data_IF_855769661752
#
_entry.id   IF_855769661752
#
_cell.length_a   1.000
_cell.length_b   1.000
_cell.length_c   1.000
_cell.angle_alpha   90.00
_cell.angle_beta   90.00
_cell.angle_gamma   90.00
#
_symmetry.space_group_name_H-M   'P 1'
#
loop_
_entity.id
_entity.type
_entity.pdbx_description
1 polymer ?
#
# COMPACT_ATOMS: atom_id res chain seq x y z
N UNK A 1 9.45 22.93 -17.50
CA UNK A 1 8.75 22.05 -16.67
C UNK A 1 9.03 21.49 -15.95
N UNK A 2 9.40 21.41 -14.72
CA UNK A 2 9.84 20.42 -13.55
C UNK A 2 8.58 19.76 -13.34
N UNK A 3 8.96 18.68 -13.67
CA UNK A 3 7.95 17.42 -13.34
C UNK A 3 8.62 17.31 -11.70
N UNK A 4 7.57 17.58 -10.91
CA UNK A 4 7.76 17.42 -9.45
C UNK A 4 7.12 15.84 -9.40
N UNK A 5 8.44 14.89 -8.75
CA UNK A 5 7.95 13.00 -8.90
C UNK A 5 6.85 13.39 -7.26
N UNK A 6 5.64 12.92 -7.69
CA UNK A 6 4.75 12.82 -6.99
C UNK A 6 5.21 11.30 -5.88
N UNK A 7 5.42 11.48 -4.30
CA UNK A 7 5.27 10.80 -3.40
C UNK A 7 4.91 8.83 -3.74
N UNK A 8 5.29 8.61 -4.48
CA UNK A 8 5.33 6.86 -4.13
C UNK A 8 6.95 6.65 -4.11
N UNK A 9 6.83 5.44 -2.75
CA UNK A 9 7.89 4.67 -2.28
C UNK A 9 8.25 4.01 -3.64
N UNK A 10 9.24 4.28 -4.01
CA UNK A 10 9.94 3.68 -4.96
C UNK A 10 10.90 2.26 -4.17
N UNK A 11 10.36 2.04 -3.87
CA UNK A 11 10.48 0.54 -2.71
C UNK A 11 10.05 -0.45 -3.89
N UNK A 12 9.63 -0.04 -5.09
CA UNK A 12 9.37 -0.93 -5.76
C UNK A 12 10.05 -0.86 -7.48
N UNK A 13 10.84 0.55 -8.00
CA UNK A 13 11.36 0.69 -8.63
C UNK A 13 12.99 -0.13 -8.50
N UNK A 14 13.44 -0.96 -8.05
CA UNK A 14 14.34 -1.71 -8.50
C UNK A 14 14.12 -2.96 -8.38
N UNK A 15 12.70 -3.90 -7.72
CA UNK A 15 12.67 -4.89 -8.22
C UNK A 15 12.40 -4.78 -10.05
N UNK A 16 12.41 -3.60 -10.22
CA UNK A 16 12.48 -3.37 -11.81
C UNK A 16 13.59 -2.95 -12.22
N UNK A 17 14.63 -3.01 -12.04
CA UNK A 17 15.84 -2.71 -12.89
C UNK A 17 16.92 -4.08 -13.17
N UNK A 18 16.53 -4.67 -13.31
CA UNK A 18 17.08 -6.25 -13.55
C UNK A 18 16.69 -6.70 -15.10
N UNK A 19 17.66 -5.80 -15.76
CA UNK A 19 17.89 -6.03 -17.01
C UNK A 19 19.11 -7.17 -17.32
N UNK A 20 18.69 -8.47 -17.36
CA UNK A 20 19.41 -9.98 -17.19
C UNK A 20 19.59 -10.15 -19.06
N UNK A 21 20.83 -8.75 -19.48
CA UNK A 21 21.38 -9.44 -20.81
C UNK A 21 21.36 -10.86 -21.03
N UNK A 22 21.38 -11.60 -21.15
CA UNK A 22 21.75 -13.06 -21.64
C UNK A 22 22.10 -13.02 -22.99
N UNK A 23 23.26 -12.71 -23.61
CA UNK A 23 23.37 -12.49 -25.41
C UNK A 23 24.16 -14.05 -25.20
N UNK A 24 23.41 -14.81 -25.87
CA UNK A 24 24.01 -16.36 -26.08
C UNK A 24 24.79 -16.39 -27.96
N UNK A 25 25.52 -16.10 -27.66
CA UNK A 25 26.75 -16.63 -28.95
C UNK A 25 26.28 -17.38 -29.68
N UNK A 26 26.47 -17.63 -30.69
CA UNK A 26 25.96 -18.75 -31.84
C UNK A 26 27.38 -19.56 -32.27
N UNK A 27 27.35 -21.15 -31.72
CA UNK A 27 28.35 -21.56 -32.63
C UNK A 27 27.85 -22.70 -33.54
N UNK A 28 28.12 -22.78 -34.18
CA UNK A 28 27.38 -24.14 -35.34
C UNK A 28 28.39 -25.28 -35.11
N UNK A 29 27.14 -26.62 -34.70
CA UNK A 29 27.11 -27.40 -35.63
C UNK A 29 28.48 -28.69 -35.16
N UNK A 30 28.57 -30.31 -35.00
CA UNK A 30 27.15 -31.00 -36.11
C UNK A 30 26.32 -31.91 -35.60
N UNK A 31 25.52 -32.59 -37.07
CA UNK A 31 25.05 -33.25 -37.25
C UNK A 31 24.88 -35.06 -36.37
N UNK A 32 24.14 -35.57 -36.14
CA UNK A 32 23.73 -37.16 -36.25
C UNK A 32 22.39 -37.47 -36.34
N UNK A 33 22.29 -37.94 -37.11
CA UNK A 33 20.83 -38.69 -37.08
C UNK A 33 20.24 -40.16 -36.99
N UNK A 34 19.19 -40.71 -36.60
CA UNK A 34 18.07 -41.51 -36.77
C UNK A 34 16.78 -42.17 -36.08
N UNK A 35 15.83 -41.75 -37.34
CA UNK A 35 14.47 -42.36 -37.79
C UNK A 35 13.79 -42.71 -36.28
N UNK A 36 12.34 -42.94 -36.41
CA UNK A 36 10.90 -43.48 -36.59
C UNK A 36 10.44 -43.97 -35.34
N UNK A 37 9.27 -44.02 -34.85
CA UNK A 37 8.08 -44.29 -35.60
C UNK A 37 7.07 -43.63 -34.76
N UNK A 38 5.71 -43.64 -35.48
CA UNK A 38 4.50 -44.07 -35.45
C UNK A 38 3.29 -43.91 -33.98
N UNK A 39 2.25 -43.56 -33.66
CA UNK A 39 1.39 -43.65 -33.45
C UNK A 39 0.14 -43.05 -33.00
N UNK A 40 -1.13 -43.01 -34.01
CA UNK A 40 -2.30 -42.15 -34.02
C UNK A 40 -3.18 -42.99 -32.93
N UNK A 41 -4.76 -42.61 -31.67
CA UNK A 41 -5.12 -42.27 -32.22
C UNK A 41 -6.71 -41.83 -31.08
N UNK A 42 -7.85 -41.08 -31.87
CA UNK A 42 -8.98 -41.20 -30.77
C UNK A 42 -8.90 -40.47 -30.03
N UNK A 43 -10.09 -39.12 -29.39
CA UNK A 43 -11.00 -38.33 -30.17
C UNK A 43 -12.65 -39.33 -29.79
N UNK A 44 -13.15 -38.85 -28.63
CA UNK A 44 -14.59 -39.27 -28.05
C UNK A 44 -15.16 -38.12 -27.42
N UNK A 45 -16.00 -37.61 -28.40
CA UNK A 45 -16.74 -36.80 -28.66
C UNK A 45 -18.13 -37.13 -26.93
N UNK A 46 -19.10 -36.27 -25.98
CA UNK A 46 -20.24 -36.33 -25.89
C UNK A 46 -20.44 -35.19 -25.81
N UNK A 47 -21.49 -34.83 -26.91
CA UNK A 47 -22.78 -34.44 -26.78
C UNK A 47 -23.75 -34.00 -25.74
N UNK A 48 -24.29 -33.05 -24.74
CA UNK A 48 -25.49 -33.18 -24.59
C UNK A 48 -26.31 -31.96 -25.11
N UNK A 49 -27.31 -31.23 -26.06
CA UNK A 49 -27.73 -30.63 -26.03
C UNK A 49 -28.90 -30.32 -25.29
N UNK A 50 -29.16 -28.79 -25.29
CA UNK A 50 -30.53 -28.13 -24.97
C UNK A 50 -30.51 -27.14 -24.26
N UNK A 51 -30.81 -26.15 -25.29
CA UNK A 51 -30.94 -24.40 -25.11
C UNK A 51 -32.81 -24.54 -25.82
N UNK A 52 -33.77 -23.99 -25.04
CA UNK A 52 -34.31 -22.59 -25.37
C UNK A 52 -34.84 -21.91 -24.49
N UNK A 53 -34.56 -20.25 -24.73
CA UNK A 53 -35.12 -19.17 -24.07
C UNK A 53 -36.46 -18.58 -24.19
N UNK A 54 -36.70 -18.15 -23.48
CA UNK A 54 -38.18 -17.62 -23.90
C UNK A 54 -39.42 -17.18 -22.55
N UNK A 55 -39.40 -16.20 -21.88
CA UNK A 55 -40.62 -15.33 -21.87
C UNK A 55 -40.03 -14.07 -20.77
N UNK A 56 -40.65 -12.88 -21.60
CA UNK A 56 -40.29 -11.63 -20.57
C UNK A 56 -41.82 -11.31 -20.17
N UNK A 57 -41.75 -10.68 -19.02
CA UNK A 57 -42.83 -10.28 -18.32
C UNK A 57 -42.62 -9.15 -17.50
N UNK A 58 -43.33 -8.04 -17.81
CA UNK A 58 -43.34 -6.60 -17.78
C UNK A 58 -44.48 -6.27 -16.39
N UNK A 59 -44.38 -5.69 -15.07
CA UNK A 59 -44.70 -5.40 -14.44
C UNK A 59 -44.41 -4.52 -13.12
N UNK A 60 -45.74 -3.02 -12.77
CA UNK A 60 -45.36 -1.87 -13.05
C UNK A 60 -44.64 -1.30 -12.02
N UNK A 61 -43.93 -0.45 -12.33
CA UNK A 61 -42.90 0.95 -11.54
C UNK A 61 -44.62 1.75 -11.13
N UNK A 62 -44.53 2.47 -9.97
CA UNK A 62 -45.36 3.17 -9.37
C UNK A 62 -44.55 4.52 -8.46
N UNK A 63 -44.48 5.63 -9.29
CA UNK A 63 -43.99 6.93 -8.53
C UNK A 63 -45.17 8.05 -8.00
N UNK A 64 -45.21 8.45 -6.95
CA UNK A 64 -46.62 8.96 -6.61
C UNK A 64 -46.10 9.39 -4.78
N UNK A 65 -45.95 10.29 -4.39
CA UNK A 65 -46.26 11.79 -4.69
C UNK A 65 -45.85 12.77 -3.47
N UNK A 66 -45.04 13.99 -4.40
CA UNK A 66 -45.03 15.09 -3.44
C UNK A 66 -45.70 15.76 -2.54
N UNK A 67 -45.07 16.55 -1.38
CA UNK A 67 -45.86 17.94 -0.98
C UNK A 67 -46.63 17.67 0.09
N UNK A 68 -47.16 19.15 0.80
CA UNK A 68 -46.19 18.87 2.31
C UNK A 68 -47.61 19.27 3.48
N UNK A 69 -47.46 19.70 4.67
CA UNK A 69 -48.22 20.09 5.48
C UNK A 69 -47.35 21.19 6.03
N UNK A 70 -47.38 22.06 6.65
CA UNK A 70 -46.66 23.76 7.65
C UNK A 70 -47.35 22.66 8.90
N UNK A 71 -46.45 22.87 10.39
CA UNK A 71 -47.46 23.14 11.33
C UNK A 71 -45.94 23.00 12.64
N UNK A 72 -45.81 24.78 12.48
CA UNK A 72 -46.08 25.37 14.51
C UNK A 72 -44.90 25.01 15.55
N UNK A 73 -44.36 26.14 15.78
CA UNK A 73 -43.50 26.31 16.98
C UNK A 73 -44.21 26.27 18.36
N UNK A 74 -43.59 25.32 19.02
CA UNK A 74 -43.71 25.61 20.38
C UNK A 74 -42.38 25.85 21.46
N UNK A 75 -41.95 26.82 21.71
CA UNK A 75 -41.06 27.37 22.58
C UNK A 75 -41.89 27.63 24.03
N UNK A 76 -40.93 26.31 24.68
CA UNK A 76 -40.83 26.37 26.18
C UNK A 76 -39.89 26.02 26.53
N UNK A 77 -39.18 27.35 27.43
CA UNK A 77 -37.73 27.36 28.38
C UNK A 77 -38.12 26.90 29.66
N UNK A 78 -37.97 26.44 29.97
CA UNK A 78 -37.71 25.96 31.78
C UNK A 78 -36.33 25.58 31.99
N UNK A 79 -35.70 26.02 32.87
CA UNK A 79 -34.41 25.88 33.40
C UNK A 79 -33.93 25.04 34.52
N UNK A 80 -32.21 24.66 34.03
CA UNK A 80 -31.85 24.18 35.27
C UNK A 80 -32.09 23.18 36.34
N UNK A 81 -31.14 21.87 35.89
CA UNK A 81 -30.84 21.13 37.28
C UNK A 81 -29.21 20.52 36.84
N UNK A 82 -28.48 21.15 37.37
CA UNK A 82 -26.83 20.33 37.49
C UNK A 82 -27.29 19.18 38.25
N UNK A 83 -26.77 18.08 37.37
CA UNK A 83 -25.80 16.27 37.62
C UNK A 83 -24.75 16.29 37.10
N UNK A 84 -23.88 16.75 38.37
CA UNK A 84 -22.78 16.27 38.01
C UNK A 84 -22.87 14.73 38.64
N UNK A 85 -22.42 13.73 37.28
CA UNK A 85 -22.43 12.29 37.37
C UNK A 85 -22.21 11.81 36.01
N UNK A 86 -21.20 11.62 35.36
CA UNK A 86 -20.50 10.89 34.72
C UNK A 86 -19.41 11.61 34.32
N UNK A 87 -18.17 11.30 35.13
CA UNK A 87 -16.60 11.53 34.06
C UNK A 87 -16.28 10.17 32.97
N UNK A 88 -16.54 10.72 32.10
CA UNK A 88 -16.61 9.78 31.10
C UNK A 88 -14.98 9.18 31.03
N UNK A 89 -14.78 7.78 31.50
CA UNK A 89 -13.64 7.09 31.22
C UNK A 89 -13.64 7.43 30.09
N UNK A 90 -12.18 8.63 29.97
CA UNK A 90 -12.00 9.00 28.35
C UNK A 90 -10.81 8.47 28.09
N UNK A 91 -10.66 8.14 27.01
CA UNK A 91 -9.98 7.18 26.26
C UNK A 91 -8.67 8.39 26.28
N UNK A 92 -7.62 8.22 27.34
CA UNK A 92 -7.01 8.95 27.67
C UNK A 92 -5.81 8.41 26.82
N UNK A 93 -5.27 8.98 25.53
CA UNK A 93 -3.89 8.47 25.38
C UNK A 93 -2.44 8.77 25.98
N UNK A 94 -1.57 7.93 26.74
CA UNK A 94 -0.72 8.35 27.06
C UNK A 94 0.01 10.19 27.16
N UNK A 95 0.48 11.06 28.08
CA UNK A 95 0.78 12.06 27.56
C UNK A 95 2.37 11.81 26.31
N UNK A 96 3.51 10.92 27.00
CA UNK A 96 4.10 10.44 26.48
C UNK A 96 4.31 9.97 24.97
N UNK A 97 3.04 9.12 24.45
CA UNK A 97 2.91 8.71 23.59
C UNK A 97 2.23 9.95 22.62
N UNK A 98 1.24 10.92 23.20
CA UNK A 98 0.74 11.96 22.23
C UNK A 98 2.06 12.58 21.98
N UNK A 99 2.81 13.22 22.74
CA UNK A 99 4.28 14.21 22.64
C UNK A 99 4.94 13.46 21.13
N UNK A 100 4.72 12.07 21.20
CA UNK A 100 6.05 11.53 20.12
C UNK A 100 5.36 11.45 19.11
N UNK A 101 4.15 11.51 18.82
CA UNK A 101 3.12 11.64 17.77
C UNK A 101 2.75 12.77 16.85
N UNK A 102 2.44 13.70 18.15
CA UNK A 102 2.47 15.43 17.40
C UNK A 102 3.81 15.63 17.14
N UNK A 103 5.51 15.50 17.38
CA UNK A 103 6.42 15.70 16.96
C UNK A 103 7.10 14.96 16.04
N UNK A 104 6.21 13.74 15.42
CA UNK A 104 6.14 13.13 14.13
C UNK A 104 5.30 13.58 12.98
N UNK A 105 4.44 14.41 13.65
CA UNK A 105 3.51 14.68 12.58
C UNK A 105 3.82 15.91 12.05
N UNK A 106 4.81 17.00 13.30
CA UNK A 106 5.26 18.59 13.56
C UNK A 106 6.55 17.99 11.94
N UNK A 107 7.08 17.01 12.30
CA UNK A 107 7.94 16.87 11.67
C UNK A 107 7.75 16.46 9.57
N UNK A 108 6.73 15.80 9.66
CA UNK A 108 6.07 15.25 8.87
C UNK A 108 5.17 16.88 7.72
N UNK A 109 4.72 17.17 8.77
CA UNK A 109 3.42 18.77 7.86
C UNK A 109 4.74 19.28 6.98
N UNK A 110 5.92 19.42 7.01
CA UNK A 110 7.20 20.51 6.84
C UNK A 110 7.54 19.41 5.10
N UNK A 111 6.90 18.28 4.85
CA UNK A 111 6.75 17.69 3.39
C UNK A 111 5.94 19.48 2.28
N UNK A 112 6.91 19.78 1.34
CA UNK A 112 6.57 20.77 0.35
C UNK A 112 5.36 19.96 -0.53
N UNK A 113 5.51 18.86 -0.80
CA UNK A 113 4.48 17.96 -1.59
C UNK A 113 3.20 17.87 -0.69
N UNK A 114 1.93 17.61 -1.19
CA UNK A 114 0.67 17.98 -0.48
C UNK A 114 0.03 16.53 -1.84
N UNK A 115 -1.13 16.31 -0.58
CA UNK A 115 -2.16 15.09 -1.57
C UNK A 115 -3.36 15.68 -0.66
N UNK A 116 -4.46 15.63 -1.68
CA UNK A 116 -6.05 16.04 -0.97
C UNK A 116 -6.38 14.62 -0.30
N UNK A 117 -6.76 14.87 0.39
CA UNK A 117 -7.09 14.03 1.41
C UNK A 117 -8.74 14.73 2.26
N UNK A 118 -9.88 13.63 1.94
CA UNK A 118 -11.33 14.20 2.17
C UNK A 118 -11.65 15.76 1.76
N UNK A 119 -10.76 16.23 0.53
CA UNK A 119 -10.98 17.80 -0.07
C UNK A 119 -10.20 18.53 0.96
N UNK A 120 -9.63 17.99 1.66
CA UNK A 120 -8.43 18.83 2.43
C UNK A 120 -6.78 18.59 1.76
N UNK A 121 -5.96 19.68 1.26
CA UNK A 121 -4.59 19.53 1.27
C UNK A 121 -3.47 19.27 1.96
N UNK A 122 -3.32 18.25 2.76
CA UNK A 122 -2.56 17.68 3.54
C UNK A 122 -1.10 17.45 3.26
N UNK A 123 -0.51 17.94 4.08
CA UNK A 123 1.34 17.42 3.43
C UNK A 123 1.81 15.97 3.59
N UNK A 124 2.44 15.25 2.21
CA UNK A 124 2.41 14.18 1.57
C UNK A 124 2.83 13.43 2.72
N UNK A 125 3.88 13.56 3.63
CA UNK A 125 3.96 12.08 4.54
C UNK A 125 3.64 11.92 5.80
N UNK A 126 2.99 13.45 5.92
CA UNK A 126 2.12 13.74 7.42
C UNK A 126 0.60 12.83 6.81
N UNK A 127 -0.09 12.56 5.70
CA UNK A 127 -1.10 11.90 5.10
C UNK A 127 -0.78 10.56 5.30
N UNK A 128 0.61 10.29 4.22
CA UNK A 128 1.37 9.13 4.51
C UNK A 128 1.18 8.07 6.03
N UNK A 129 1.79 8.70 7.09
CA UNK A 129 1.51 8.69 8.41
C UNK A 129 0.65 8.11 8.81
N UNK A 130 -0.32 9.04 8.61
CA UNK A 130 -1.89 8.61 9.10
C UNK A 130 -2.14 7.26 8.57
N UNK A 131 -2.00 7.76 7.23
CA UNK A 131 -2.72 5.82 6.58
C UNK A 131 -2.56 4.76 7.10
N UNK A 132 -0.78 4.92 7.17
CA UNK A 132 -0.15 3.82 7.80
C UNK A 132 -0.28 3.49 9.32
N UNK A 133 -1.12 4.23 9.95
CA UNK A 133 -1.65 4.56 11.50
C UNK A 133 -2.93 3.75 11.38
N UNK A 134 -3.72 4.42 10.01
CA UNK A 134 -5.29 4.16 10.37
C UNK A 134 -4.55 2.51 9.77
N UNK A 135 -3.86 1.55 9.31
CA UNK A 135 -3.72 0.12 8.29
C UNK A 135 -3.21 -0.41 9.78
N UNK A 136 -2.35 0.11 10.76
CA UNK A 136 -1.63 -0.62 11.52
C UNK A 136 -2.58 -0.98 12.64
N UNK A 137 -3.74 0.34 13.22
CA UNK A 137 -5.07 -0.27 14.15
C UNK A 137 -6.29 -1.44 13.40
N UNK A 138 -6.55 -0.96 12.56
CA UNK A 138 -7.16 -2.10 11.78
C UNK A 138 -6.86 -3.63 11.93
N UNK A 139 -5.44 -3.72 11.62
CA UNK A 139 -4.47 -5.10 11.73
C UNK A 139 -4.69 -5.31 12.99
N UNK A 140 -3.87 -4.70 14.03
CA UNK A 140 -4.09 -5.05 15.56
C UNK A 140 -5.14 -5.60 15.32
N UNK A 141 -6.81 -4.61 15.34
CA UNK A 141 -7.73 -5.30 16.46
C UNK A 141 -8.09 -6.38 15.28
N UNK A 142 -7.94 -6.62 14.21
CA UNK A 142 -8.26 -7.89 13.28
C UNK A 142 -7.20 -9.31 14.16
N UNK A 143 -6.21 -8.72 14.12
CA UNK A 143 -5.58 -9.74 15.24
C UNK A 143 -6.00 -10.07 16.68
N UNK A 144 -7.32 -9.34 17.18
CA UNK A 144 -7.32 -9.75 18.39
C UNK A 144 -6.82 -8.44 19.57
N UNK A 145 -6.11 -7.92 19.09
CA UNK A 145 -5.02 -6.88 20.20
C UNK A 145 -6.28 -5.35 20.20
N UNK A 146 -6.79 -5.13 21.25
CA UNK A 146 -7.65 -4.18 22.11
C UNK A 146 -6.95 -3.39 21.87
N UNK A 147 -5.52 -3.21 22.53
CA UNK A 147 -5.11 -2.34 23.13
C UNK A 147 -3.23 -2.27 22.06
N UNK A 148 -2.97 -1.60 20.97
CA UNK A 148 -2.16 -1.70 20.46
C UNK A 148 -0.67 -0.87 21.66
N UNK A 149 0.20 -1.93 21.39
CA UNK A 149 1.49 -1.28 22.16
C UNK A 149 1.96 0.30 21.45
N UNK A 150 2.53 1.37 22.60
CA UNK A 150 2.64 2.62 22.39
C UNK A 150 4.09 2.50 21.31
N UNK A 151 4.74 1.27 21.29
CA UNK A 151 6.15 1.25 20.40
C UNK A 151 5.50 0.93 18.92
N UNK A 152 3.95 0.23 18.49
CA UNK A 152 3.44 -0.19 17.58
C UNK A 152 2.70 0.79 16.68
N UNK A 153 2.37 2.25 17.50
CA UNK A 153 1.70 3.32 16.99
C UNK A 153 2.73 4.04 16.82
N UNK A 154 3.80 3.67 17.42
CA UNK A 154 4.74 4.93 17.21
C UNK A 154 5.91 4.65 15.72
N UNK A 155 6.04 3.36 15.38
CA UNK A 155 6.54 2.33 14.58
C UNK A 155 5.68 3.13 13.05
N UNK A 156 4.55 2.64 13.24
CA UNK A 156 3.55 3.33 11.92
C UNK A 156 3.59 4.66 11.52
N UNK A 157 3.51 5.80 12.74
CA UNK A 157 3.79 7.02 12.70
C UNK A 157 5.29 7.58 12.17
N UNK A 158 6.34 6.44 12.89
CA UNK A 158 7.44 7.43 12.34
C UNK A 158 8.35 6.31 10.95
N UNK A 159 7.54 5.53 10.49
CA UNK A 159 8.38 4.54 9.63
C UNK A 159 8.73 5.58 8.18
N UNK A 160 8.42 6.48 7.85
CA UNK A 160 9.06 7.68 6.78
C UNK A 160 9.23 9.00 7.42
N UNK A 161 9.29 9.19 8.47
CA UNK A 161 9.51 10.34 9.04
C UNK A 161 10.67 11.22 8.53
N UNK A 162 9.48 12.39 8.08
CA UNK A 162 11.35 13.38 7.18
C UNK A 162 11.78 12.53 5.65
N UNK A 163 11.16 11.75 5.18
CA UNK A 163 11.87 11.11 3.79
C UNK A 163 11.68 11.92 2.74
N UNK A 164 10.84 12.61 2.67
CA UNK A 164 10.83 13.80 1.72
C UNK A 164 12.19 15.28 1.84
N UNK A 165 13.12 14.91 2.58
CA UNK A 165 14.25 15.59 2.82
C UNK A 165 15.38 14.98 2.38
N UNK A 166 15.65 13.19 2.08
CA UNK A 166 16.28 12.47 1.32
C UNK A 166 15.85 11.92 -0.14
N UNK A 167 15.69 12.60 -1.34
CA UNK A 167 14.65 12.61 -2.59
C UNK A 167 15.60 11.39 -2.66
N UNK A 168 14.87 10.45 -3.71
CA UNK A 168 15.78 9.05 -4.57
C UNK A 168 16.81 9.76 -5.53
N UNK A 169 16.57 10.69 -6.14
CA UNK A 169 17.08 11.66 -7.58
C UNK A 169 18.95 12.04 -6.43
N UNK A 170 18.67 11.90 -5.23
CA UNK A 170 20.18 12.30 -4.43
C UNK A 170 21.28 11.50 -4.61
N UNK A 171 20.82 10.10 -5.00
CA UNK A 171 21.59 8.71 -4.74
C UNK A 171 21.55 8.64 -6.56
N UNK A 172 22.76 8.29 -7.28
CA UNK A 172 23.05 7.66 -8.61
C UNK A 172 22.01 6.48 -8.89
N UNK A 173 22.13 6.32 -10.54
CA UNK A 173 20.94 5.28 -10.77
C UNK A 173 21.59 4.30 -10.40
N UNK A 174 20.41 2.78 -10.70
CA UNK A 174 20.70 1.34 -10.42
C UNK A 174 20.54 1.02 -9.24
N UNK A 175 20.75 -0.26 -9.39
CA UNK A 175 19.71 -1.54 -8.25
C UNK A 175 21.07 -1.04 -6.75
N UNK A 176 22.19 -0.79 -6.73
CA UNK A 176 23.19 -0.51 -5.42
C UNK A 176 22.87 0.34 -4.59
N UNK A 177 22.57 1.87 -5.97
CA UNK A 177 22.37 3.02 -5.30
C UNK A 177 21.29 2.92 -4.68
N UNK A 178 20.06 2.69 -5.17
CA UNK A 178 18.73 2.61 -4.29
C UNK A 178 18.66 2.11 -3.45
N UNK A 179 19.67 0.48 -3.00
CA UNK A 179 19.66 -0.17 -1.80
C UNK A 179 19.95 0.68 -0.62
N UNK A 180 21.06 1.66 -1.21
CA UNK A 180 21.98 2.53 -0.12
C UNK A 180 20.75 3.17 -0.04
N UNK A 181 20.23 4.13 -0.66
CA UNK A 181 19.50 5.28 -0.07
C UNK A 181 18.07 4.91 0.64
N UNK A 182 17.84 3.29 0.52
CA UNK A 182 16.75 2.80 1.14
C UNK A 182 17.71 2.14 2.73
N UNK A 183 18.59 2.02 3.25
CA UNK A 183 19.23 1.78 4.16
C UNK A 183 19.55 3.38 4.59
N UNK A 184 20.00 3.98 4.03
CA UNK A 184 20.33 5.11 4.65
C UNK A 184 18.99 6.08 5.63
N UNK A 185 17.79 5.94 4.50
CA UNK A 185 16.19 6.10 4.48
C UNK A 185 15.68 5.35 6.41
N UNK A 186 15.92 4.19 6.23
CA UNK A 186 15.54 3.75 7.61
C UNK A 186 16.25 3.75 8.79
N UNK A 187 17.74 4.30 8.67
CA UNK A 187 18.46 4.43 9.71
C UNK A 187 18.08 5.76 10.39
N UNK A 188 17.90 6.90 9.21
CA UNK A 188 17.63 8.81 9.31
C UNK A 188 16.15 8.36 10.42
N UNK A 189 15.08 7.51 9.64
CA UNK A 189 13.71 7.53 10.71
C UNK A 189 14.04 7.00 11.76
N UNK A 190 14.71 5.85 11.81
CA UNK A 190 14.87 5.24 13.15
C UNK A 190 15.45 5.89 14.02
N UNK A 191 16.69 6.91 13.85
CA UNK A 191 17.05 7.58 14.83
C UNK A 191 16.35 8.65 15.51
N UNK A 192 15.18 9.29 14.37
CA UNK A 192 14.56 10.71 14.61
C UNK A 192 13.36 10.25 15.21
N UNK A 193 13.36 9.01 15.23
CA UNK A 193 11.83 8.34 16.11
C UNK A 193 12.07 8.22 17.37
N UNK A 194 13.32 7.29 17.44
CA UNK A 194 13.62 7.10 19.02
C UNK A 194 14.89 8.17 19.25
N UNK A 195 15.12 9.29 19.12
CA UNK A 195 15.24 10.67 19.67
C UNK A 195 14.14 11.47 20.25
N UNK A 196 13.31 11.45 19.57
CA UNK A 196 11.89 12.02 19.94
C UNK A 196 11.40 11.10 21.31
N UNK A 197 11.34 9.72 21.32
CA UNK A 197 10.78 8.69 22.37
C UNK A 197 11.88 9.29 23.77
N UNK A 198 12.80 9.26 23.67
CA UNK A 198 14.21 9.66 24.30
C UNK A 198 13.69 10.98 24.82
N UNK A 199 13.40 11.90 24.36
CA UNK A 199 12.73 13.13 25.07
C UNK A 199 11.84 12.90 25.82
N UNK A 200 10.99 12.30 25.32
CA UNK A 200 9.53 11.87 26.09
C UNK A 200 9.77 11.08 27.07
N UNK A 201 10.60 10.50 27.40
CA UNK A 201 11.22 9.56 28.63
C UNK A 201 10.53 8.10 28.21
N UNK A 202 10.28 7.85 27.34
CA UNK A 202 10.53 6.24 26.76
C UNK A 202 11.91 5.62 27.41
N UNK A 203 11.97 4.38 28.18
CA UNK A 203 13.21 3.91 28.09
C UNK A 203 13.60 3.61 27.03
N UNK A 204 15.26 3.05 27.48
CA UNK A 204 16.12 2.44 26.36
C UNK A 204 15.43 1.36 25.31
N UNK A 205 14.76 0.27 25.72
CA UNK A 205 14.73 -0.95 25.98
C UNK A 205 13.09 -0.73 24.78
N UNK A 206 12.52 0.21 24.75
CA UNK A 206 11.20 0.57 23.88
C UNK A 206 11.83 1.08 23.14
N UNK A 207 12.90 2.30 22.95
CA UNK A 207 13.58 2.75 21.63
C UNK A 207 14.44 1.70 20.72
N UNK A 208 15.00 0.43 21.16
CA UNK A 208 15.80 -0.40 20.87
C UNK A 208 14.43 -1.31 19.96
N UNK A 209 13.46 -1.47 20.47
CA UNK A 209 12.49 -2.19 19.63
C UNK A 209 11.35 -0.96 18.78
N UNK A 210 11.29 0.17 18.76
CA UNK A 210 11.12 0.77 17.77
C UNK A 210 12.14 1.17 16.42
N UNK A 211 13.33 0.98 17.25
CA UNK A 211 14.26 1.45 15.92
C UNK A 211 14.32 0.06 14.99
N UNK A 212 14.62 -1.77 15.78
CA UNK A 212 14.53 -2.97 15.04
C UNK A 212 13.25 -3.04 13.90
N UNK A 213 12.09 -2.59 14.76
CA UNK A 213 11.12 -2.28 13.72
C UNK A 213 10.93 -1.53 12.75
N UNK A 214 11.06 -0.39 12.80
CA UNK A 214 11.60 0.30 11.72
C UNK A 214 12.90 0.18 10.62
N UNK A 215 13.87 -0.52 10.99
CA UNK A 215 15.02 -1.16 10.36
C UNK A 215 14.38 -2.34 9.43
N UNK A 216 13.58 -3.08 10.16
CA UNK A 216 12.77 -4.31 9.81
C UNK A 216 13.39 -5.47 10.31
N UNK A 217 14.60 -5.36 11.40
CA UNK A 217 14.96 -6.88 11.64
C UNK A 217 13.57 -7.39 12.56
N UNK A 218 12.52 -7.04 12.91
CA UNK A 218 11.93 -7.63 13.87
C UNK A 218 10.29 -8.44 13.35
N UNK A 219 10.54 -8.18 11.86
CA UNK A 219 9.46 -9.04 10.61
C UNK A 219 8.49 -10.07 11.37
N UNK A 220 9.26 -11.09 11.87
CA UNK A 220 8.41 -12.41 12.57
C UNK A 220 7.67 -12.48 13.32
N UNK A 221 7.89 -11.02 14.44
CA UNK A 221 6.94 -11.07 15.35
C UNK A 221 5.82 -10.31 14.95
N UNK A 222 4.89 -10.54 16.02
CA UNK A 222 3.52 -10.66 15.51
C UNK A 222 2.82 -8.99 14.64
N UNK A 223 3.67 -7.60 15.81
CA UNK A 223 3.24 -6.49 15.39
C UNK A 223 4.19 -6.34 14.39
N UNK A 224 5.71 -6.84 13.96
CA UNK A 224 6.48 -6.67 12.67
C UNK A 224 5.80 -6.91 11.69
N UNK A 225 4.56 -8.03 11.64
CA UNK A 225 3.97 -8.68 10.66
C UNK A 225 2.92 -7.86 10.34
N UNK A 226 2.23 -6.79 11.08
CA UNK A 226 1.07 -5.82 11.10
C UNK A 226 2.23 -4.83 10.34
N UNK A 227 2.78 -4.44 10.60
CA UNK A 227 3.76 -2.89 10.02
C UNK A 227 3.80 -3.50 8.49
N UNK A 228 4.46 -4.58 8.08
CA UNK A 228 5.02 -5.02 7.05
C UNK A 228 3.61 -5.26 5.84
N UNK A 229 2.80 -6.04 6.58
CA UNK A 229 0.63 -5.80 5.95
C UNK A 229 0.89 -4.62 5.97
N UNK A 230 0.75 -3.36 6.90
CA UNK A 230 0.20 -1.87 6.66
C UNK A 230 0.99 -1.38 5.38
N UNK A 231 2.08 -1.49 5.41
CA UNK A 231 2.63 -1.04 4.88
C UNK A 231 2.64 -1.38 3.08
N UNK A 232 1.96 -2.42 2.47
CA UNK A 232 2.02 -3.43 1.59
C UNK A 232 0.84 -2.56 1.20
N UNK A 233 -0.23 -2.61 2.23
CA UNK A 233 -1.61 -1.91 1.79
C UNK A 233 -1.79 -0.34 1.90
N UNK A 234 -1.16 0.06 2.51
CA UNK A 234 -1.08 1.62 1.69
C UNK A 234 -0.54 1.89 0.66
N UNK A 235 0.28 1.04 0.44
CA UNK A 235 1.04 1.27 -1.30
C UNK A 235 -0.58 0.57 -2.28
N UNK A 236 -0.86 -0.28 -2.00
CA UNK A 236 -1.70 -1.02 -3.08
C UNK A 236 -3.52 0.14 -3.17
N UNK A 237 -3.68 0.64 -1.74
CA UNK A 237 -4.47 1.45 -1.66
C UNK A 237 -4.48 2.83 -2.29
N UNK A 238 -3.08 3.32 -1.88
CA UNK A 238 -2.55 4.75 -2.62
C UNK A 238 -1.66 5.14 -3.30
N UNK A 239 -1.01 4.20 -3.63
CA UNK A 239 0.42 4.42 -4.39
C UNK A 239 0.66 3.33 -5.50
N UNK A 240 0.04 2.47 -5.93
CA UNK A 240 -0.36 1.62 -7.10
C UNK A 240 -0.67 2.34 -8.52
N UNK A 241 -1.79 2.35 -8.39
CA UNK A 241 -2.18 3.21 -9.90
C UNK A 241 -1.13 4.54 -9.98
N UNK A 242 -0.79 5.55 -9.46
CA UNK A 242 0.39 6.68 -9.52
C UNK A 242 1.60 5.92 -9.88
N UNK A 243 1.83 4.72 -9.76
CA UNK A 243 3.18 4.27 -9.85
C UNK A 243 3.34 3.53 -10.96
N UNK A 244 2.13 3.01 -11.44
CA UNK A 244 1.96 2.45 -12.74
C UNK A 244 2.26 3.09 -14.03
N UNK A 245 2.01 4.58 -14.26
CA UNK A 245 2.54 5.37 -15.41
C UNK A 245 3.88 5.16 -15.53
N UNK A 246 4.77 5.07 -14.54
CA UNK A 246 6.22 5.47 -14.10
C UNK A 246 6.92 4.37 -14.69
N UNK A 247 6.44 3.20 -14.54
CA UNK A 247 6.99 1.86 -14.55
C UNK A 247 6.89 1.64 -16.62
N UNK A 248 5.61 2.37 -17.23
CA UNK A 248 5.58 2.38 -18.79
C UNK A 248 6.76 3.67 -18.98
N UNK A 249 6.94 4.70 -18.56
CA UNK A 249 7.72 5.64 -18.75
C UNK A 249 9.38 5.09 -19.18
N UNK A 250 9.69 4.14 -17.88
CA UNK A 250 10.95 3.68 -17.61
C UNK A 250 11.69 2.59 -18.69
N UNK A 251 10.25 1.54 -18.93
CA UNK A 251 9.96 0.52 -20.10
C UNK A 251 10.32 1.36 -21.66
N UNK A 252 9.67 2.65 -21.98
CA UNK A 252 9.58 3.20 -22.89
C UNK A 252 10.75 4.00 -23.45
N UNK A 253 12.27 4.51 -22.05
CA UNK A 253 12.92 4.82 -21.95
C UNK A 253 14.29 3.84 -22.40
N UNK A 254 14.36 2.65 -21.75
CA UNK A 254 15.07 2.19 -21.71
C UNK A 254 15.04 0.91 -22.92
N UNK A 255 13.50 1.08 -24.28
CA UNK A 255 13.57 0.34 -25.34
C UNK A 255 13.53 1.50 -26.37
N UNK A 256 14.17 2.61 -26.01
CA UNK A 256 14.93 3.78 -27.01
C UNK A 256 13.84 4.61 -27.88
N UNK A 257 12.42 4.18 -27.38
CA UNK A 257 11.01 4.90 -28.30
C UNK A 257 10.17 4.22 -29.27
N UNK A 258 10.25 2.56 -28.71
CA UNK A 258 10.13 1.28 -29.40
C UNK A 258 8.23 1.51 -29.36
N UNK A 259 7.78 0.46 -29.45
CA UNK A 259 6.62 0.41 -29.85
C UNK A 259 5.51 0.27 -28.42
N UNK A 260 5.16 1.22 -28.39
CA UNK A 260 4.10 1.14 -27.32
C UNK A 260 3.98 0.25 -26.81
N UNK A 261 3.35 -1.11 -27.05
CA UNK A 261 2.57 -2.10 -26.48
C UNK A 261 3.73 -3.07 -26.05
N UNK A 262 5.01 -2.69 -26.42
CA UNK A 262 5.93 -4.05 -25.55
C UNK A 262 6.57 -3.01 -24.30
N UNK A 263 6.85 -1.82 -24.24
CA UNK A 263 6.75 -0.96 -23.23
C UNK A 263 5.66 -1.10 -21.83
N UNK A 264 4.31 -1.09 -22.34
CA UNK A 264 3.38 -1.31 -21.70
C UNK A 264 3.82 -3.17 -21.24
N UNK A 265 3.95 -3.96 -21.66
CA UNK A 265 4.10 -5.12 -21.24
C UNK A 265 5.21 -5.52 -20.47
N UNK A 266 5.96 -4.65 -20.94
CA UNK A 266 7.15 -5.06 -19.68
C UNK A 266 7.10 -4.16 -18.63
N UNK A 267 6.59 -3.45 -18.18
CA UNK A 267 5.70 -2.57 -17.07
C UNK A 267 4.59 -3.59 -16.31
N UNK A 268 3.68 -4.37 -17.31
CA UNK A 268 2.72 -5.53 -16.67
C UNK A 268 3.41 -6.06 -15.79
N UNK A 269 4.72 -6.77 -16.81
CA UNK A 269 5.40 -8.17 -16.01
C UNK A 269 6.31 -7.64 -14.68
N UNK A 270 7.00 -6.48 -14.60
CA UNK A 270 7.74 -5.77 -13.74
C UNK A 270 6.65 -5.15 -12.45
N UNK A 271 5.25 -5.08 -12.83
CA UNK A 271 4.16 -4.67 -11.83
C UNK A 271 4.21 -6.04 -11.28
N UNK A 272 3.93 -7.40 -11.94
CA UNK A 272 3.11 -8.75 -11.24
C UNK A 272 4.60 -9.16 -10.56
N UNK A 273 5.82 -8.51 -10.59
CA UNK A 273 6.71 -9.29 -10.35
C UNK A 273 6.40 -8.53 -8.59
N UNK A 274 6.73 -7.30 -8.59
CA UNK A 274 6.25 -6.25 -7.87
C UNK A 274 5.41 -6.51 -6.49
N UNK A 275 3.88 -7.21 -7.46
CA UNK A 275 2.79 -7.54 -6.83
C UNK A 275 2.82 -8.92 -6.03
N UNK A 276 3.70 -9.85 -6.70
CA UNK A 276 4.02 -10.96 -5.87
C UNK A 276 4.71 -11.15 -4.94
N UNK A 277 6.29 -9.91 -5.19
CA UNK A 277 7.02 -10.02 -4.02
C UNK A 277 6.63 -8.88 -2.83
N UNK A 278 5.46 -8.48 -3.04
CA UNK A 278 4.56 -7.51 -1.96
C UNK A 278 3.47 -9.18 -0.80
N UNK A 279 3.15 -9.81 -1.69
CA UNK A 279 2.25 -10.69 -1.66
C UNK A 279 3.27 -11.89 -0.79
N UNK A 280 4.04 -12.35 -1.08
CA UNK A 280 5.10 -12.90 -0.12
C UNK A 280 5.32 -12.45 1.11
N UNK A 281 5.15 -11.35 1.46
CA UNK A 281 5.70 -10.67 2.59
C UNK A 281 4.81 -10.21 3.52
N UNK A 282 3.15 -10.22 2.95
CA UNK A 282 1.95 -10.17 3.17
C UNK A 282 1.58 -11.49 4.28
N UNK A 283 1.27 -11.43 5.59
CA UNK A 283 0.73 -12.49 6.25
C UNK A 283 -0.90 -12.71 5.88
N UNK A 284 -1.44 -13.25 6.52
CA UNK A 284 -3.09 -13.78 6.55
C UNK A 284 -3.99 -12.63 6.54
N UNK A 285 -3.96 -12.03 7.43
CA UNK A 285 -4.45 -10.51 7.55
C UNK A 285 -4.39 -9.52 6.60
N UNK A 286 -3.01 -9.46 6.37
CA UNK A 286 -2.88 -8.39 5.38
C UNK A 286 -3.29 -8.76 3.84
N UNK A 287 -2.99 -10.48 3.49
CA UNK A 287 -3.80 -10.38 2.30
C UNK A 287 -5.42 -10.73 2.44
N UNK A 288 -6.24 -11.06 3.57
CA UNK A 288 -7.16 -10.67 3.57
C UNK A 288 -7.78 -9.34 3.14
N UNK A 289 -7.10 -8.25 4.18
CA UNK A 289 -7.23 -7.10 3.74
C UNK A 289 -6.98 -6.33 2.82
N UNK A 290 -5.97 -7.17 1.50
CA UNK A 290 -5.75 -6.89 0.22
C UNK A 290 -7.24 -7.28 -0.44
N UNK A 291 -7.50 -8.16 -0.42
CA UNK A 291 -8.84 -8.34 -1.22
C UNK A 291 -9.54 -8.21 -1.12
N UNK A 292 -9.73 -6.87 -0.01
CA UNK A 292 -11.35 -6.15 0.28
C UNK A 292 -11.32 -4.58 -0.61
N UNK A 293 -9.89 -4.50 -1.09
CA UNK A 293 -9.51 -3.06 -1.53
C UNK A 293 -9.98 -2.76 -2.75
N UNK A 294 -10.77 -1.31 -2.88
CA UNK A 294 -11.45 -1.27 -4.03
C UNK A 294 -10.46 -0.05 -4.76
N UNK A 295 -9.95 -1.59 -5.69
CA UNK A 295 -8.83 -1.32 -6.75
C UNK A 295 -9.61 -1.54 -8.25
N UNK A 296 -8.82 -0.07 -8.68
CA UNK A 296 -9.43 0.12 -10.12
C UNK A 296 -9.36 -1.51 -11.04
N UNK A 297 -10.01 -1.61 -12.80
CA UNK A 297 -10.28 -2.61 -13.36
C UNK A 297 -8.72 -3.01 -13.92
N UNK A 298 -7.95 -2.03 -13.66
CA UNK A 298 -6.09 -2.10 -14.58
C UNK A 298 -5.60 -3.06 -13.46
N UNK A 299 -5.60 -2.69 -12.19
CA UNK A 299 -5.29 -3.16 -10.74
C UNK A 299 -5.68 -4.29 -10.68
N UNK A 300 -7.08 -4.50 -10.54
CA UNK A 300 -7.28 -5.67 -10.31
C UNK A 300 -6.94 -6.70 -10.86
N UNK A 301 -6.77 -6.70 -12.53
CA UNK A 301 -6.37 -7.60 -13.51
C UNK A 301 -5.02 -8.01 -13.17
N UNK A 302 -3.58 -6.77 -12.57
CA UNK A 302 -2.21 -7.07 -12.63
C UNK A 302 -1.88 -7.77 -11.22
N UNK A 303 -3.09 -7.19 -9.98
CA UNK A 303 -3.07 -8.75 -9.03
C UNK A 303 -3.59 -9.75 -9.27
N UNK A 304 -4.54 -10.14 -9.86
CA UNK A 304 -5.79 -11.23 -10.15
C UNK A 304 -3.82 -12.01 -11.10
N UNK A 305 -2.99 -11.82 -12.28
CA UNK A 305 -2.29 -11.98 -12.88
C UNK A 305 -0.26 -12.82 -11.83
N UNK A 306 -0.50 -11.39 -10.81
CA UNK A 306 0.34 -12.12 -9.95
C UNK A 306 0.18 -13.22 -8.89
N UNK A 307 -1.21 -12.99 -8.56
CA UNK A 307 -1.90 -14.29 -7.56
C UNK A 307 -1.96 -15.85 -8.48
N UNK A 308 -1.86 -15.80 -9.76
CA UNK A 308 -1.75 -16.76 -10.30
C UNK A 308 -0.29 -17.66 -10.43
N UNK A 309 0.79 -16.78 -10.64
CA UNK A 309 2.13 -17.57 -10.58
C UNK A 309 2.93 -17.65 -9.10
#
# INVERSE_FOLDING_TARGET
MVAMSLGVPERWLAAASGAGSASRACSRQPIASVTASRGATAFAQRRIAGVPAGAASTGPVNPGRCVPTTGRAGTSRLAAAASAGSASVSDATPERLRKVLEGLDELNSKDPRSVEVEGQQVPYELAYARWLTGWVLRLAADAGISQPSEELRIVARGQHVERWKVPRSSYPEGRTAYLQWREDLKKAHAATTTRLMAAAGYPEEACKRVEKLILKKALKETEGQIVEDALCLVFLERQFAEFFPKLVEQAAAAAGGGDPAAAQAEADAKMVDILQKSWKKMGPLGRAAAGKLPLGEREAALVGRALAG
#
